data_IF_682143479773
#
_entry.id   IF_682143479773
#
_cell.length_a   1.000
_cell.length_b   1.000
_cell.length_c   1.000
_cell.angle_alpha   90.00
_cell.angle_beta   90.00
_cell.angle_gamma   90.00
#
_symmetry.space_group_name_H-M   'P 1'
#
loop_
_entity.id
_entity.type
_entity.pdbx_description
1 polymer ?
#
# COMPACT_ATOMS: atom_id res chain seq x y z
N UNK A 1 -43.19 -0.45 -4.95
CA UNK A 1 -41.77 -0.53 -4.69
C UNK A 1 -40.86 -1.51 -5.02
N UNK A 2 -39.71 -0.79 -5.82
CA UNK A 2 -38.84 -1.94 -6.23
C UNK A 2 -37.93 -2.42 -5.29
N UNK A 3 -38.15 -3.82 -4.77
CA UNK A 3 -37.18 -4.13 -3.70
C UNK A 3 -35.98 -4.17 -3.96
N UNK A 4 -35.22 -3.39 -3.10
CA UNK A 4 -33.63 -3.44 -3.51
C UNK A 4 -32.96 -5.28 -3.25
N UNK A 5 -32.98 -5.91 -4.72
CA UNK A 5 -32.57 -7.50 -4.22
C UNK A 5 -31.42 -7.79 -3.86
N UNK A 6 -30.53 -6.85 -4.49
CA UNK A 6 -29.01 -6.80 -3.52
C UNK A 6 -28.89 -6.37 -2.21
N UNK A 7 -28.06 -7.52 -1.79
CA UNK A 7 -27.93 -7.02 -0.38
C UNK A 7 -26.52 -7.23 -0.14
N UNK A 8 -25.81 -6.64 1.43
CA UNK A 8 -24.52 -6.94 1.59
C UNK A 8 -24.10 -8.12 1.63
N UNK A 9 -24.66 -9.25 1.77
CA UNK A 9 -24.13 -10.65 1.42
C UNK A 9 -23.67 -11.08 0.71
N UNK A 10 -24.24 -10.30 -0.87
CA UNK A 10 -23.83 -10.53 -2.28
C UNK A 10 -22.65 -9.71 -2.78
N UNK A 11 -22.12 -9.12 -2.02
CA UNK A 11 -20.29 -8.40 -2.16
C UNK A 11 -19.86 -9.22 -1.18
N UNK A 12 -18.97 -9.87 -1.82
CA UNK A 12 -17.73 -10.15 -1.61
C UNK A 12 -16.64 -10.19 -2.06
N UNK A 13 -15.52 -10.44 -0.86
CA UNK A 13 -14.07 -10.10 -1.43
C UNK A 13 -13.61 -11.37 -2.14
N UNK A 14 -12.46 -11.17 -3.00
CA UNK A 14 -12.26 -12.12 -4.09
C UNK A 14 -10.50 -12.03 -3.81
N UNK A 15 -9.81 -13.52 -3.94
CA UNK A 15 -8.20 -13.18 -3.76
C UNK A 15 -7.93 -13.04 -5.29
N UNK A 16 -6.65 -12.43 -5.30
CA UNK A 16 -6.10 -12.31 -5.95
C UNK A 16 -5.14 -13.76 -6.81
N UNK A 17 -4.92 -13.82 -8.69
CA UNK A 17 -4.34 -14.84 -8.52
C UNK A 17 -3.41 -15.61 -8.06
N UNK A 18 -2.20 -14.57 -7.51
CA UNK A 18 -1.28 -14.70 -6.19
C UNK A 18 -1.70 -14.30 -4.77
N UNK A 19 -1.66 -14.98 -4.02
CA UNK A 19 -2.33 -14.37 -2.79
C UNK A 19 -0.82 -14.50 -1.93
N UNK A 20 0.35 -14.48 -2.30
CA UNK A 20 1.54 -14.28 -1.55
C UNK A 20 2.13 -12.65 -0.84
N UNK A 21 3.21 -13.14 -0.40
CA UNK A 21 4.15 -11.67 0.28
C UNK A 21 5.65 -11.27 -0.45
N UNK A 22 5.43 -12.25 -2.13
CA UNK A 22 6.57 -12.49 -2.99
C UNK A 22 6.60 -10.89 -4.00
N UNK A 23 7.25 -10.25 -4.31
CA UNK A 23 7.46 -9.49 -5.73
C UNK A 23 6.47 -9.31 -6.65
N UNK A 24 5.82 -10.86 -6.86
CA UNK A 24 4.44 -11.27 -8.17
C UNK A 24 3.29 -11.54 -7.55
N UNK A 25 3.27 -11.46 -6.12
CA UNK A 25 1.89 -11.37 -5.62
C UNK A 25 1.41 -10.28 -6.03
N UNK A 26 0.33 -10.89 -6.40
CA UNK A 26 -1.09 -9.98 -6.86
C UNK A 26 -1.82 -10.62 -8.15
N UNK A 27 -2.01 -9.82 -9.03
CA UNK A 27 -2.58 -10.50 -10.50
C UNK A 27 -4.34 -10.79 -10.93
N UNK A 28 -4.63 -11.03 -11.52
CA UNK A 28 -6.04 -11.23 -11.69
C UNK A 28 -7.00 -11.98 -10.74
N UNK A 29 -8.03 -11.31 -10.41
CA UNK A 29 -9.16 -12.20 -9.69
C UNK A 29 -9.32 -13.52 -9.95
N UNK A 30 -9.59 -13.99 -8.58
CA UNK A 30 -10.41 -16.02 -8.69
C UNK A 30 -11.49 -15.74 -8.88
N UNK A 31 -12.15 -16.50 -9.22
CA UNK A 31 -13.91 -16.35 -9.27
C UNK A 31 -13.87 -17.43 -7.86
N UNK A 32 -13.28 -17.67 -6.99
CA UNK A 32 -13.91 -18.39 -5.72
C UNK A 32 -13.50 -16.96 -4.33
N UNK A 33 -15.00 -16.66 -3.83
CA UNK A 33 -14.83 -15.49 -2.61
C UNK A 33 -13.85 -16.39 -1.53
N UNK A 34 -13.60 -15.16 -1.10
CA UNK A 34 -13.06 -15.25 0.44
C UNK A 34 -14.23 -15.75 1.43
N UNK A 35 -13.97 -17.36 2.23
CA UNK A 35 -14.44 -17.48 3.38
C UNK A 35 -14.56 -16.20 4.36
N UNK A 36 -14.12 -15.22 4.74
CA UNK A 36 -13.81 -14.62 6.14
C UNK A 36 -13.00 -15.61 7.19
N UNK A 37 -12.58 -16.85 7.17
CA UNK A 37 -11.55 -17.49 7.82
C UNK A 37 -10.50 -16.34 8.14
N UNK A 38 -9.87 -17.01 9.79
CA UNK A 38 -8.83 -16.37 10.62
C UNK A 38 -7.60 -17.31 9.34
N UNK A 39 -6.79 -15.62 8.89
CA UNK A 39 -5.61 -15.71 8.56
C UNK A 39 -5.61 -16.23 6.91
N UNK A 40 -7.03 -15.84 6.23
CA UNK A 40 -7.18 -16.01 4.99
C UNK A 40 -6.24 -15.32 4.03
N UNK A 41 -7.00 -13.80 4.25
CA UNK A 41 -6.02 -13.29 3.57
C UNK A 41 -4.45 -12.57 4.18
N UNK A 42 -3.97 -12.88 5.13
CA UNK A 42 -2.74 -12.40 5.65
C UNK A 42 -2.57 -13.64 6.25
N UNK A 43 -1.08 -14.37 6.39
CA UNK A 43 -0.36 -15.23 7.30
C UNK A 43 -0.24 -15.03 8.60
N UNK A 44 -0.28 -15.60 9.32
CA UNK A 44 0.39 -15.20 10.93
C UNK A 44 1.70 -14.28 10.73
N UNK A 45 1.16 -13.41 11.62
CA UNK A 45 2.97 -12.35 11.49
C UNK A 45 3.86 -13.61 13.07
N UNK A 46 4.29 -13.86 12.25
CA UNK A 46 5.51 -14.55 12.99
C UNK A 46 6.75 -13.74 14.06
N UNK A 47 7.24 -14.24 15.09
CA UNK A 47 7.54 -13.51 16.37
C UNK A 47 8.59 -12.95 15.76
N UNK A 48 9.54 -13.29 14.81
CA UNK A 48 10.51 -12.32 14.25
C UNK A 48 10.27 -11.37 13.36
N UNK A 49 9.14 -11.43 12.67
CA UNK A 49 8.52 -10.40 12.04
C UNK A 49 8.10 -9.09 13.35
N UNK A 50 7.71 -9.67 14.38
CA UNK A 50 7.58 -8.70 15.53
C UNK A 50 8.72 -7.94 16.29
N UNK A 51 9.75 -8.19 16.04
CA UNK A 51 10.99 -7.83 16.60
C UNK A 51 11.51 -6.58 15.39
N UNK A 52 11.89 -7.55 14.00
CA UNK A 52 12.57 -6.44 13.13
C UNK A 52 11.42 -6.11 12.87
N UNK A 53 10.50 -5.98 12.68
CA UNK A 53 9.17 -5.27 11.83
C UNK A 53 9.00 -6.21 10.20
N UNK A 54 8.06 -6.00 9.70
CA UNK A 54 7.43 -6.02 8.74
C UNK A 54 6.51 -5.56 7.92
N UNK A 55 6.83 -5.36 6.64
CA UNK A 55 5.46 -4.85 5.80
C UNK A 55 4.84 -5.82 4.94
N UNK A 56 3.89 -6.59 5.00
CA UNK A 56 2.59 -7.19 4.46
C UNK A 56 1.54 -6.37 3.32
N UNK A 57 1.36 -6.69 2.50
CA UNK A 57 0.02 -6.43 1.48
C UNK A 57 -0.32 -6.94 0.17
N UNK A 58 -1.35 -7.70 0.60
CA UNK A 58 -2.70 -7.77 -0.45
C UNK A 58 -2.91 -7.25 -1.39
N UNK A 59 -3.10 -7.34 -2.32
CA UNK A 59 -4.61 -7.01 -3.20
C UNK A 59 -5.28 -7.71 -2.91
N UNK A 60 -7.16 -7.22 -2.52
CA UNK A 60 -7.80 -7.80 -2.84
C UNK A 60 -8.93 -7.03 -3.64
N UNK A 61 -9.99 -8.07 -4.49
CA UNK A 61 -11.27 -7.58 -5.23
C UNK A 61 -12.69 -7.49 -4.57
N UNK A 62 -12.93 -6.80 -4.71
CA UNK A 62 -14.37 -6.46 -4.45
C UNK A 62 -15.52 -6.40 -5.45
N UNK A 63 -16.46 -7.29 -5.13
CA UNK A 63 -17.54 -7.72 -6.48
C UNK A 63 -18.82 -8.68 -6.02
N UNK A 64 -19.53 -8.22 -7.19
CA UNK A 64 -20.41 -9.25 -6.61
C UNK A 64 -20.87 -10.09 -7.83
N UNK A 65 -21.00 -11.54 -7.84
CA UNK A 65 -21.54 -12.41 -8.46
C UNK A 65 -22.67 -12.76 -8.36
N UNK A 66 -23.59 -12.38 -9.18
CA UNK A 66 -24.84 -13.06 -9.27
C UNK A 66 -24.85 -13.15 -10.66
N UNK A 67 -25.97 -14.40 -10.87
CA UNK A 67 -26.57 -14.34 -11.79
C UNK A 67 -27.96 -13.69 -12.80
N UNK A 68 -27.95 -12.74 -12.17
CA UNK A 68 -28.79 -11.87 -11.81
C UNK A 68 -28.55 -10.08 -12.89
N UNK A 69 -29.31 -9.67 -13.70
CA UNK A 69 -28.74 -7.87 -14.42
C UNK A 69 -28.96 -6.82 -13.02
N UNK A 70 -29.32 -7.12 -11.92
CA UNK A 70 -29.61 -6.29 -11.17
C UNK A 70 -28.62 -4.82 -10.95
N UNK A 71 -28.76 -3.87 -11.19
CA UNK A 71 -27.45 -2.62 -11.01
C UNK A 71 -26.84 -2.64 -10.01
N UNK A 72 -25.37 -2.47 -9.59
CA UNK A 72 -24.96 -1.67 -8.18
C UNK A 72 -24.85 -0.73 -8.19
N UNK A 73 -25.28 -0.40 -7.26
CA UNK A 73 -25.85 1.27 -7.20
C UNK A 73 -24.70 2.37 -6.54
N UNK A 74 -23.64 1.00 -5.94
CA UNK A 74 -22.28 1.73 -5.32
C UNK A 74 -21.67 0.25 -4.58
N UNK A 75 -20.67 0.44 -3.79
CA UNK A 75 -20.17 -0.59 -3.06
C UNK A 75 -18.41 0.56 -2.36
N UNK A 76 -18.97 0.24 -1.01
CA UNK A 76 -17.39 1.01 -0.19
C UNK A 76 -16.56 -0.05 0.30
N UNK A 77 -15.55 -0.02 0.82
CA UNK A 77 -14.50 -1.00 1.59
C UNK A 77 -14.31 -0.04 2.73
N UNK A 78 -13.87 -0.88 3.74
CA UNK A 78 -13.57 0.40 4.93
C UNK A 78 -12.60 -0.57 6.22
N UNK A 79 -12.08 -0.25 6.77
CA UNK A 79 -11.80 -0.95 7.85
C UNK A 79 -12.29 -0.32 9.45
N UNK A 80 -13.04 -1.30 9.47
CA UNK A 80 -14.25 -1.05 10.89
C UNK A 80 -13.36 -1.52 11.88
N UNK A 81 -12.92 -2.32 12.21
CA UNK A 81 -11.98 -2.63 12.90
C UNK A 81 -10.81 -2.62 13.34
N UNK A 82 -9.76 -2.14 13.98
CA UNK A 82 -8.72 -2.14 13.74
C UNK A 82 -8.03 -3.66 14.31
N UNK A 83 -6.56 -3.86 14.06
CA UNK A 83 -5.87 -5.03 15.05
C UNK A 83 -6.26 -5.04 15.98
N UNK A 84 -6.14 -6.59 17.11
CA UNK A 84 -5.62 -6.02 18.19
C UNK A 84 -4.41 -5.83 18.79
N UNK A 85 -3.72 -6.03 17.92
CA UNK A 85 -2.18 -5.88 18.42
C UNK A 85 -1.70 -4.94 17.97
N UNK A 86 -1.58 -3.77 19.51
CA UNK A 86 -1.61 -1.99 18.88
C UNK A 86 -0.04 -2.11 18.41
N UNK A 87 0.63 -2.66 18.21
CA UNK A 87 1.99 -2.72 17.03
C UNK A 87 1.80 -2.66 16.16
N UNK A 88 0.73 -3.37 15.32
CA UNK A 88 0.06 -3.85 14.11
C UNK A 88 -0.57 -2.33 13.33
N UNK A 89 0.56 -1.85 12.70
CA UNK A 89 -0.22 -0.58 11.86
C UNK A 89 -0.92 -1.04 10.43
N UNK A 90 -2.33 -0.34 10.46
CA UNK A 90 -3.11 -0.69 8.90
C UNK A 90 -3.47 0.18 7.99
N UNK A 91 -3.51 -0.48 6.58
CA UNK A 91 -3.57 1.15 5.43
C UNK A 91 -4.54 -0.20 4.75
N UNK A 92 -5.70 1.07 3.91
CA UNK A 92 -6.63 0.64 3.15
C UNK A 92 -6.52 1.44 1.75
N UNK A 93 -6.18 0.92 0.54
CA UNK A 93 -5.94 2.39 -0.52
C UNK A 93 -6.73 1.64 -1.63
N UNK A 94 -7.02 2.10 -2.55
CA UNK A 94 -7.60 2.01 -4.04
C UNK A 94 -6.37 1.34 -4.77
N UNK A 95 -6.98 0.34 -5.52
CA UNK A 95 -5.47 -0.23 -6.46
C UNK A 95 -5.85 1.31 -7.46
N UNK A 96 -4.86 1.53 -8.70
CA UNK A 96 -5.23 2.13 -9.65
C UNK A 96 -5.02 1.56 -10.83
N UNK A 97 -4.66 0.13 -10.86
CA UNK A 97 -4.85 -0.85 -11.95
C UNK A 97 -5.94 -1.94 -11.88
N UNK A 98 -5.87 -2.61 -12.43
CA UNK A 98 -6.48 -4.24 -12.41
C UNK A 98 -5.04 -4.83 -12.46
N UNK A 99 -5.41 -5.88 -11.73
CA UNK A 99 -3.92 -7.43 -11.54
C UNK A 99 -3.06 -6.27 -11.05
N UNK A 100 -2.95 -5.68 -10.00
CA UNK A 100 -1.38 -4.92 -10.08
C UNK A 100 -0.89 -5.83 -8.92
N UNK A 101 0.89 -5.92 -9.19
CA UNK A 101 1.63 -6.67 -8.39
C UNK A 101 1.67 -6.31 -7.05
N UNK A 102 2.17 -6.75 -6.39
CA UNK A 102 2.79 -6.33 -5.08
C UNK A 102 4.12 -5.41 -5.33
N UNK A 103 4.57 -5.47 -5.86
CA UNK A 103 6.12 -4.30 -5.85
C UNK A 103 5.60 -3.40 -6.52
N UNK A 104 4.71 -2.90 -7.46
CA UNK A 104 4.03 -1.93 -8.10
C UNK A 104 3.21 -1.27 -6.77
N UNK A 105 2.64 -1.85 -5.85
CA UNK A 105 1.83 -1.14 -4.87
C UNK A 105 3.19 -0.56 -3.67
N UNK A 106 4.29 -1.68 -3.38
CA UNK A 106 5.08 -0.82 -2.45
C UNK A 106 5.64 0.50 -3.33
N UNK A 107 5.93 0.06 -4.58
CA UNK A 107 6.47 1.54 -5.17
C UNK A 107 5.46 2.85 -4.95
N UNK A 108 4.79 2.99 -4.73
CA UNK A 108 3.42 3.69 -4.61
C UNK A 108 3.38 4.00 -3.12
N UNK A 109 3.53 3.22 -2.09
CA UNK A 109 3.52 3.49 -0.88
C UNK A 109 5.09 3.97 -0.33
N UNK A 110 5.95 3.76 -1.32
CA UNK A 110 7.27 4.44 -1.04
C UNK A 110 7.03 5.87 -1.66
N UNK A 111 6.94 5.74 -2.68
CA UNK A 111 6.87 7.16 -3.77
C UNK A 111 6.37 8.68 -3.19
N UNK A 112 5.79 8.57 -1.58
CA UNK A 112 5.94 9.66 -0.71
C UNK A 112 7.02 10.82 -0.84
N UNK A 113 8.68 10.53 -1.02
CA UNK A 113 9.53 11.41 -1.83
C UNK A 113 10.18 11.37 -2.99
N UNK A 114 9.18 11.73 -4.00
CA UNK A 114 9.68 12.10 -5.21
C UNK A 114 10.72 13.35 -5.34
N UNK A 115 11.92 13.15 -5.98
CA UNK A 115 12.73 14.22 -6.04
C UNK A 115 11.92 15.27 -7.43
N UNK A 116 11.62 16.01 -7.02
CA UNK A 116 11.33 17.14 -8.15
C UNK A 116 11.87 18.09 -8.71
N UNK A 117 12.26 19.22 -7.44
CA UNK A 117 13.19 20.38 -7.91
C UNK A 117 14.48 20.44 -7.15
N UNK A 118 14.86 20.84 -8.18
CA UNK A 118 16.35 20.57 -7.77
C UNK A 118 16.95 21.72 -6.27
N UNK A 119 17.33 21.34 -5.43
CA UNK A 119 17.68 22.37 -4.12
C UNK A 119 18.77 23.21 -4.76
N UNK A 120 18.94 24.86 -3.94
CA UNK A 120 19.86 25.32 -4.05
C UNK A 120 20.94 25.23 -3.62
N UNK A 121 21.19 24.20 -2.83
CA UNK A 121 21.95 23.20 -2.19
C UNK A 121 23.00 22.27 -3.00
N UNK A 122 24.53 23.00 -3.34
CA UNK A 122 25.48 21.95 -4.51
C UNK A 122 25.96 20.86 -3.72
N UNK A 123 25.80 19.75 -3.38
CA UNK A 123 27.09 18.85 -2.86
C UNK A 123 28.46 18.57 -2.86
N UNK A 124 29.04 18.98 -1.74
CA UNK A 124 30.38 19.14 -2.08
C UNK A 124 31.11 18.06 -1.70
N UNK A 125 30.82 16.42 -1.62
CA UNK A 125 31.25 15.03 -1.30
C UNK A 125 30.24 13.82 -1.78
N UNK A 126 31.01 13.13 -2.26
CA UNK A 126 30.25 11.37 -2.85
C UNK A 126 29.86 10.73 -1.37
N UNK A 127 28.99 10.91 -1.01
CA UNK A 127 27.84 9.64 -0.07
C UNK A 127 28.52 8.50 -0.02
N UNK A 128 28.83 8.01 0.52
CA UNK A 128 29.01 6.61 0.81
C UNK A 128 27.69 5.98 0.98
N UNK A 129 27.02 4.65 0.78
CA UNK A 129 25.97 3.66 1.60
C UNK A 129 26.31 3.92 3.40
N UNK A 130 25.28 4.11 3.49
CA UNK A 130 25.35 4.65 5.86
C UNK A 130 26.16 5.51 6.12
N UNK A 131 26.43 6.86 4.90
CA UNK A 131 27.33 8.12 5.77
C UNK A 131 26.27 9.04 6.57
N UNK A 132 26.91 9.24 7.37
CA UNK A 132 25.48 9.88 8.67
C UNK A 132 25.77 11.71 8.52
N UNK A 133 26.65 11.96 7.57
CA UNK A 133 26.95 13.60 7.46
C UNK A 133 27.02 13.84 6.04
N UNK A 134 26.22 15.18 5.61
CA UNK A 134 26.07 15.19 3.74
C UNK A 134 27.01 16.93 4.34
N UNK A 135 27.54 17.20 3.27
CA UNK A 135 28.46 18.47 3.01
C UNK A 135 27.86 18.36 1.45
N UNK A 136 27.21 20.10 1.78
CA UNK A 136 27.00 20.94 1.06
C UNK A 136 26.94 22.47 0.85
N UNK A 137 27.30 23.44 0.03
CA UNK A 137 27.46 24.71 -0.15
C UNK A 137 26.16 24.85 -0.67
N UNK A 138 25.68 26.15 -0.81
CA UNK A 138 24.69 27.20 -1.03
C UNK A 138 24.90 29.22 -0.55
N UNK A 139 23.96 29.51 -1.89
CA UNK A 139 24.48 31.06 -1.40
C UNK A 139 24.34 31.58 -0.18
N UNK A 140 24.54 32.44 0.20
CA UNK A 140 24.06 32.86 1.28
C UNK A 140 23.05 33.69 1.82
N UNK A 141 22.32 34.11 0.53
CA UNK A 141 21.01 34.75 0.39
C UNK A 141 19.85 33.51 0.06
N UNK A 142 20.22 32.36 -0.25
CA UNK A 142 19.49 31.45 -0.39
C UNK A 142 18.74 30.94 1.08
N UNK A 143 17.58 30.21 1.29
CA UNK A 143 16.95 29.88 2.71
C UNK A 143 17.31 28.70 3.13
N UNK A 144 18.12 28.79 4.52
CA UNK A 144 18.47 27.64 4.96
C UNK A 144 17.68 26.15 5.06
N UNK A 145 17.82 25.01 4.82
CA UNK A 145 17.34 23.71 5.35
C UNK A 145 16.54 24.04 6.75
N UNK A 146 15.17 24.08 7.16
CA UNK A 146 14.22 23.59 7.93
C UNK A 146 14.30 22.33 8.30
N UNK A 147 14.05 22.05 9.81
CA UNK A 147 13.74 20.77 10.43
C UNK A 147 12.63 20.70 10.36
N UNK A 148 12.21 19.28 8.92
CA UNK A 148 11.11 18.61 8.42
C UNK A 148 11.12 18.65 7.04
N UNK A 149 12.32 19.39 6.42
CA UNK A 149 12.37 19.36 4.91
C UNK A 149 13.01 17.99 4.81
N UNK A 150 12.50 17.27 3.86
CA UNK A 150 12.91 15.90 3.22
C UNK A 150 13.93 16.34 1.67
N UNK A 151 14.81 16.26 1.49
CA UNK A 151 16.16 16.03 0.49
C UNK A 151 16.61 14.81 -0.17
N UNK A 152 16.34 14.72 -1.11
CA UNK A 152 16.93 13.93 -2.36
C UNK A 152 17.70 13.84 -2.37
N UNK A 153 19.46 12.81 -1.96
CA UNK A 153 20.43 13.08 -2.81
C UNK A 153 20.61 12.22 -4.09
N UNK A 154 20.75 13.32 -5.36
CA UNK A 154 20.98 12.32 -6.74
C UNK A 154 22.46 13.37 -7.06
N UNK A 155 23.45 11.86 -7.41
CA UNK A 155 24.28 12.48 -8.14
C UNK A 155 24.15 12.03 -9.78
#
# INVERSE_FOLDING_TARGET
MKKTKLTRSDIKFYPPERLTDNADGGGMPLGTPLTGEANELFSPIPAIARVNGAFYAHLVYLGVMRSDDEVLSGAYAAITKPPKDPSTSYLLFRATKYGELREEILKRIEAFNVGTIESAMTMLSTQTKHSKIVQAYQRQNDPLPVVGDVYCLRQ
#
